data_IF_689370531666
#
_entry.id   IF_689370531666
#
_cell.length_a   1.000
_cell.length_b   1.000
_cell.length_c   1.000
_cell.angle_alpha   90.00
_cell.angle_beta   90.00
_cell.angle_gamma   90.00
#
_symmetry.space_group_name_H-M   'P 1'
#
loop_
_entity.id
_entity.type
_entity.pdbx_description
1 polymer ?
#
# COMPACT_ATOMS: atom_id res chain seq x y z
N UNK A 1 -0.90 -23.92 53.60
CA UNK A 1 -1.31 -24.63 52.69
C UNK A 1 -0.55 -24.43 51.15
N UNK A 2 0.38 -25.12 50.76
CA UNK A 2 1.09 -24.57 49.14
C UNK A 2 0.98 -23.32 48.24
N UNK A 3 2.05 -23.12 47.78
CA UNK A 3 2.68 -22.38 46.77
C UNK A 3 2.80 -23.06 45.52
N UNK A 4 3.01 -22.22 44.76
CA UNK A 4 3.71 -22.79 43.27
C UNK A 4 4.14 -21.64 42.65
N UNK A 5 5.15 -21.62 42.19
CA UNK A 5 6.52 -21.13 41.89
C UNK A 5 5.85 -21.24 40.14
N UNK A 6 5.61 -20.09 39.41
CA UNK A 6 6.77 -19.78 38.19
C UNK A 6 6.87 -20.40 36.84
N UNK A 7 6.90 -19.96 35.87
CA UNK A 7 7.01 -20.58 34.67
C UNK A 7 6.75 -19.62 33.81
N UNK A 8 7.59 -18.74 32.81
CA UNK A 8 8.27 -18.34 31.18
C UNK A 8 6.82 -18.21 30.09
N UNK A 9 6.24 -16.66 29.74
CA UNK A 9 7.54 -16.41 28.66
C UNK A 9 7.94 -14.80 28.75
N UNK A 10 9.32 -14.52 28.72
CA UNK A 10 9.55 -13.38 28.29
C UNK A 10 9.83 -13.38 26.42
N UNK A 11 8.54 -12.96 25.73
CA UNK A 11 8.67 -13.07 24.39
C UNK A 11 7.66 -12.77 23.72
N UNK A 12 7.48 -10.98 23.66
CA UNK A 12 6.96 -10.88 22.31
C UNK A 12 7.50 -9.16 22.25
N UNK A 13 8.72 -9.62 21.87
CA UNK A 13 9.30 -8.22 21.43
C UNK A 13 9.46 -7.95 20.20
N UNK A 14 9.41 -6.97 19.79
CA UNK A 14 9.46 -6.01 18.40
C UNK A 14 8.53 -6.28 17.37
N UNK A 15 7.14 -5.68 16.77
CA UNK A 15 6.94 -5.68 15.67
C UNK A 15 5.92 -4.30 15.53
N UNK A 16 6.31 -2.90 15.64
CA UNK A 16 5.77 -1.99 14.74
C UNK A 16 4.07 -1.53 14.91
N UNK A 17 3.55 -2.13 16.04
CA UNK A 17 2.08 -1.78 16.22
C UNK A 17 1.85 -0.34 16.43
N UNK A 18 2.32 0.88 16.15
CA UNK A 18 2.05 2.20 17.02
C UNK A 18 2.31 2.87 15.75
N UNK A 19 1.58 3.11 14.74
CA UNK A 19 0.77 4.13 14.32
C UNK A 19 -0.38 4.65 14.71
N UNK A 20 -0.77 4.60 15.53
CA UNK A 20 -2.05 5.39 16.30
C UNK A 20 -1.63 6.70 15.53
N UNK A 21 -2.04 7.43 14.40
CA UNK A 21 -2.91 8.46 14.15
C UNK A 21 -4.41 8.05 14.23
N UNK A 22 -4.58 9.00 15.67
CA UNK A 22 -5.62 9.08 16.02
C UNK A 22 -6.72 9.93 15.11
N UNK A 23 -7.61 9.46 14.42
CA UNK A 23 -8.81 10.11 14.28
C UNK A 23 -9.24 10.33 12.19
N UNK A 24 -9.20 9.39 11.40
CA UNK A 24 -9.15 8.93 9.73
C UNK A 24 -9.02 7.75 10.13
N UNK A 25 -10.25 7.26 8.89
CA UNK A 25 -9.73 5.76 8.15
C UNK A 25 -9.20 5.90 7.19
N UNK A 26 -7.54 5.36 7.53
CA UNK A 26 -6.50 5.10 6.82
C UNK A 26 -6.97 4.14 5.45
N UNK A 27 -7.94 4.05 4.88
CA UNK A 27 -8.35 3.24 3.79
C UNK A 27 -9.08 4.23 3.02
N UNK A 28 -9.40 5.19 1.98
CA UNK A 28 -10.05 5.45 1.10
C UNK A 28 -10.37 4.84 -0.36
N UNK A 29 -11.22 4.38 -0.92
CA UNK A 29 -11.62 4.66 -2.33
C UNK A 29 -12.20 5.59 -3.36
N UNK A 30 -11.61 5.64 -3.98
CA UNK A 30 -11.45 6.84 -5.09
C UNK A 30 -12.86 6.54 -5.71
N UNK A 31 -12.91 5.20 -6.25
CA UNK A 31 -13.94 4.84 -7.52
C UNK A 31 -13.77 3.53 -7.12
N UNK A 32 -15.17 2.89 -7.76
CA UNK A 32 -14.99 0.66 -7.84
C UNK A 32 -14.19 0.81 -9.19
N UNK A 33 -13.52 1.80 -10.49
CA UNK A 33 -12.97 1.34 -11.33
C UNK A 33 -11.80 -0.07 -11.76
N UNK A 34 -11.67 -0.16 -10.66
CA UNK A 34 -10.66 -1.18 -10.03
C UNK A 34 -11.16 -2.61 -8.96
N UNK A 35 -10.50 -3.46 -9.09
CA UNK A 35 -11.36 -5.11 -8.44
C UNK A 35 -10.91 -4.57 -6.91
N UNK A 36 -9.81 -4.14 -6.21
CA UNK A 36 -8.99 -4.43 -4.97
C UNK A 36 -9.86 -3.29 -4.41
N UNK A 37 -10.11 -3.18 -2.29
CA UNK A 37 -10.21 -1.91 -2.62
C UNK A 37 -9.28 -1.49 -1.53
N UNK A 38 -9.64 0.23 -0.89
CA UNK A 38 -9.01 0.61 0.42
C UNK A 38 -9.35 -0.34 1.52
N UNK A 39 -8.47 -0.66 2.26
CA UNK A 39 -8.23 -1.52 3.27
C UNK A 39 -8.02 -3.40 3.28
N UNK A 40 -8.26 -3.49 2.19
CA UNK A 40 -7.73 -4.70 1.77
C UNK A 40 -6.01 -5.08 1.82
N UNK A 41 -5.96 -6.35 1.87
CA UNK A 41 -4.26 -6.88 1.93
C UNK A 41 -3.74 -6.62 0.58
N UNK A 42 -2.66 -6.06 0.21
CA UNK A 42 -2.01 -5.72 -1.35
C UNK A 42 -2.14 -7.03 -1.49
N UNK A 43 -2.66 -7.67 -3.01
CA UNK A 43 -2.54 -8.83 -3.82
C UNK A 43 -1.04 -9.08 -4.33
N UNK A 44 -0.31 -10.21 -3.61
CA UNK A 44 0.93 -10.29 -4.21
C UNK A 44 0.85 -10.43 -5.50
N UNK A 45 1.63 -9.99 -7.17
CA UNK A 45 1.99 -10.96 -7.93
C UNK A 45 3.15 -10.46 -8.43
N UNK A 46 3.19 -10.90 -9.49
CA UNK A 46 4.53 -10.97 -11.09
C UNK A 46 4.56 -9.42 -11.18
N UNK A 47 4.45 -8.86 -11.81
CA UNK A 47 4.72 -7.42 -12.52
C UNK A 47 6.05 -7.11 -13.49
N UNK A 48 6.28 -6.22 -14.06
CA UNK A 48 7.49 -5.38 -14.70
C UNK A 48 7.34 -4.21 -14.40
N UNK A 49 8.57 -3.72 -13.67
CA UNK A 49 8.60 -2.33 -13.67
C UNK A 49 8.97 -1.52 -14.73
N UNK A 50 8.01 -0.60 -15.32
CA UNK A 50 8.06 -0.22 -16.56
C UNK A 50 9.50 1.06 -16.71
N UNK A 51 10.02 1.53 -15.08
CA UNK A 51 10.97 2.34 -15.39
C UNK A 51 12.20 1.65 -15.39
N UNK A 52 12.98 0.57 -14.68
CA UNK A 52 13.61 -0.37 -15.23
C UNK A 52 13.87 -1.51 -16.31
N UNK A 53 12.78 -1.79 -16.69
CA UNK A 53 12.38 -2.77 -17.33
C UNK A 53 12.15 -4.45 -16.65
N UNK A 54 12.60 -4.27 -15.65
CA UNK A 54 12.95 -6.06 -14.60
C UNK A 54 11.48 -5.95 -14.21
N UNK A 55 11.77 -7.88 -14.40
CA UNK A 55 10.49 -8.56 -13.86
C UNK A 55 10.62 -8.10 -11.96
N UNK A 56 9.85 -7.83 -11.48
CA UNK A 56 9.67 -7.72 -10.12
C UNK A 56 8.24 -8.52 -9.35
N UNK A 57 9.05 -8.62 -8.14
CA UNK A 57 7.29 -9.14 -7.76
C UNK A 57 7.29 -8.13 -6.43
N UNK A 58 5.46 -7.53 -6.82
CA UNK A 58 5.05 -6.49 -5.46
C UNK A 58 5.38 -6.74 -4.38
N UNK A 59 5.71 -7.65 -3.50
CA UNK A 59 5.69 -7.89 -2.25
C UNK A 59 7.15 -7.36 -2.28
N UNK A 60 7.74 -7.35 -2.79
CA UNK A 60 9.60 -7.12 -2.52
C UNK A 60 9.38 -5.51 -2.92
N UNK A 61 8.48 -4.77 -3.29
CA UNK A 61 8.32 -3.19 -3.59
C UNK A 61 7.63 -2.72 -2.10
N UNK A 62 6.87 -3.48 -1.32
CA UNK A 62 6.30 -3.02 -0.48
C UNK A 62 7.17 -3.36 0.57
N UNK A 63 8.41 -3.44 0.93
CA UNK A 63 9.28 -4.11 2.37
C UNK A 63 10.11 -2.93 2.29
N UNK A 64 9.72 -2.26 3.65
CA UNK A 64 10.49 -1.19 4.06
C UNK A 64 9.69 0.09 5.18
N UNK A 65 9.90 0.79 5.28
CA UNK A 65 9.42 2.19 5.95
C UNK A 65 8.36 2.89 5.21
N UNK A 66 8.40 2.70 3.75
CA UNK A 66 7.78 3.51 3.05
C UNK A 66 6.27 3.33 3.12
N UNK A 67 5.59 4.37 2.13
CA UNK A 67 4.21 3.87 1.20
C UNK A 67 4.84 3.93 0.21
N UNK A 68 4.09 2.69 -0.86
CA UNK A 68 4.61 2.66 -2.26
C UNK A 68 3.17 2.60 -2.63
N UNK A 69 2.84 3.93 -3.77
CA UNK A 69 2.06 3.86 -4.95
C UNK A 69 2.20 2.98 -5.98
N UNK A 70 1.34 2.25 -6.80
CA UNK A 70 1.53 1.28 -7.38
C UNK A 70 0.79 2.22 -8.55
N UNK A 71 1.05 2.47 -9.70
CA UNK A 71 0.59 3.21 -11.05
C UNK A 71 0.10 1.81 -11.78
N UNK A 72 -0.49 1.46 -12.30
CA UNK A 72 -1.49 0.75 -13.63
C UNK A 72 -1.86 1.77 -14.85
N UNK A 73 -1.10 0.97 -16.12
CA UNK A 73 -1.57 2.01 -17.29
C UNK A 73 -0.24 3.03 -17.84
N UNK A 74 -1.04 4.68 -18.17
CA UNK A 74 0.05 4.95 -18.80
C UNK A 74 -0.04 6.63 -18.15
N UNK A 75 -1.31 6.93 -17.50
CA UNK A 75 -1.97 7.91 -17.01
C UNK A 75 -0.67 8.70 -16.25
N UNK A 76 -0.43 9.69 -16.00
CA UNK A 76 1.14 10.58 -15.09
C UNK A 76 0.78 9.80 -13.97
N UNK A 77 2.26 9.69 -13.07
CA UNK A 77 2.20 9.64 -11.58
C UNK A 77 1.86 10.92 -11.09
N UNK A 78 0.53 10.69 -9.85
CA UNK A 78 0.74 12.13 -8.98
C UNK A 78 2.06 12.27 -8.35
N UNK A 79 2.00 13.90 -7.85
CA UNK A 79 2.95 14.29 -7.12
C UNK A 79 2.94 13.56 -5.85
N UNK A 80 4.09 12.63 -4.96
CA UNK A 80 4.10 12.21 -4.35
C UNK A 80 4.97 12.68 -3.15
N UNK A 81 5.16 12.51 -1.92
CA UNK A 81 5.72 13.02 -0.77
C UNK A 81 7.29 11.77 -0.98
N UNK A 82 8.49 12.24 -0.42
CA UNK A 82 9.59 11.70 0.10
C UNK A 82 9.71 10.09 0.53
N UNK A 83 8.34 9.86 1.77
CA UNK A 83 8.25 8.82 2.28
C UNK A 83 7.45 7.85 1.01
N UNK A 84 7.12 8.77 -0.26
CA UNK A 84 6.58 7.57 -1.30
C UNK A 84 7.35 6.82 -2.14
N UNK A 85 7.34 5.65 -2.32
CA UNK A 85 7.43 5.41 -3.33
C UNK A 85 6.90 4.79 -4.33
N UNK A 86 6.73 5.86 -5.48
CA UNK A 86 6.00 5.40 -6.84
C UNK A 86 6.80 4.39 -7.59
N UNK A 87 6.01 3.32 -8.69
CA UNK A 87 6.33 2.38 -9.18
C UNK A 87 5.35 2.08 -10.20
N UNK A 88 5.19 1.68 -11.52
CA UNK A 88 4.84 2.08 -12.77
C UNK A 88 4.79 0.36 -13.08
N UNK A 89 3.71 -0.39 -12.97
CA UNK A 89 3.79 -1.64 -13.11
C UNK A 89 2.84 -2.33 -14.45
N UNK A 90 3.70 -2.94 -15.19
CA UNK A 90 3.02 -3.51 -16.31
C UNK A 90 2.89 -5.06 -16.14
N UNK A 91 2.16 -5.56 -16.83
CA UNK A 91 2.04 -7.17 -16.58
C UNK A 91 0.56 -7.65 -16.29
N UNK A 92 0.28 -8.83 -16.55
CA UNK A 92 -1.24 -9.37 -16.51
C UNK A 92 -1.63 -9.81 -15.20
N UNK A 93 -0.66 -10.42 -14.70
CA UNK A 93 -0.78 -11.39 -13.40
C UNK A 93 -1.16 -9.85 -12.30
N UNK A 94 -0.52 -8.51 -12.39
CA UNK A 94 -0.52 -7.83 -11.79
C UNK A 94 -2.01 -7.02 -11.54
N UNK A 95 -2.02 -6.87 -13.24
CA UNK A 95 -3.44 -6.28 -13.48
C UNK A 95 -4.75 -6.93 -13.14
N UNK A 96 -4.85 -8.46 -13.59
CA UNK A 96 -5.82 -8.93 -13.02
C UNK A 96 -5.90 -9.42 -11.47
N UNK A 97 -4.98 -9.62 -10.53
CA UNK A 97 -4.98 -9.74 -9.10
C UNK A 97 -5.79 -8.26 -8.71
N UNK A 98 -5.40 -7.50 -9.44
CA UNK A 98 -5.63 -5.58 -8.81
C UNK A 98 -7.23 -5.54 -9.09
N UNK A 99 -7.54 -6.05 -10.34
CA UNK A 99 -8.69 -5.69 -10.99
C UNK A 99 -8.62 -4.94 -11.69
N UNK A 100 -7.59 -4.26 -12.33
CA UNK A 100 -7.65 -3.00 -13.44
C UNK A 100 -7.40 -3.60 -14.82
N UNK A 101 -8.87 -3.31 -15.31
CA UNK A 101 -8.64 -3.11 -16.97
C UNK A 101 -7.77 -2.06 -17.75
N UNK A 102 -8.25 -0.90 -17.30
CA UNK A 102 -7.47 0.08 -18.07
C UNK A 102 -6.38 0.97 -17.26
N UNK A 103 -6.31 2.12 -16.38
CA UNK A 103 -5.63 3.15 -15.80
C UNK A 103 -5.95 2.31 -13.94
N UNK A 104 -5.00 2.54 -12.99
CA UNK A 104 -5.18 2.10 -11.75
C UNK A 104 -4.18 2.71 -11.11
N UNK A 105 -4.56 3.28 -9.54
CA UNK A 105 -3.48 3.50 -8.41
C UNK A 105 -4.19 3.32 -7.56
N UNK A 106 -2.92 2.45 -6.75
CA UNK A 106 -2.71 1.49 -5.81
C UNK A 106 -2.14 2.29 -4.45
N UNK A 107 -2.16 2.98 -3.60
CA UNK A 107 -1.57 3.42 -2.56
C UNK A 107 -1.11 2.08 -1.72
N UNK A 108 -0.37 1.44 -1.32
CA UNK A 108 0.17 0.56 -0.15
C UNK A 108 1.10 1.09 1.25
N UNK A 109 0.38 0.49 2.36
CA UNK A 109 1.01 1.17 3.39
C UNK A 109 2.32 0.23 3.77
N UNK A 110 3.20 0.86 4.68
CA UNK A 110 4.39 -0.22 4.90
C UNK A 110 4.04 -1.53 5.64
N UNK A 111 2.65 -1.82 5.91
CA UNK A 111 2.46 -3.25 6.71
C UNK A 111 1.61 -3.90 5.73
N UNK A 112 1.51 -3.45 4.51
CA UNK A 112 1.24 -4.34 3.21
C UNK A 112 -0.54 -4.01 2.83
N UNK A 113 -1.14 -3.39 3.62
CA UNK A 113 -2.24 -3.04 3.10
C UNK A 113 -2.91 -1.39 2.46
N UNK A 114 -4.14 -1.41 1.78
CA UNK A 114 -4.29 -0.89 0.38
C UNK A 114 -5.00 0.35 1.48
N UNK A 115 -3.99 1.39 1.42
CA UNK A 115 -4.48 2.68 1.73
C UNK A 115 -5.40 3.97 1.05
N UNK A 116 -4.96 3.47 -0.24
CA UNK A 116 -6.00 4.30 -1.24
C UNK A 116 -5.87 3.29 -3.06
N UNK A 117 -6.99 3.62 -3.47
CA UNK A 117 -7.42 2.91 -4.59
C UNK A 117 -8.37 3.36 -5.37
N UNK A 118 -8.30 3.14 -6.58
CA UNK A 118 -9.12 3.79 -7.61
C UNK A 118 -8.72 3.47 -9.24
N UNK A 119 -9.71 3.93 -10.20
CA UNK A 119 -9.26 3.73 -11.72
C UNK A 119 -9.20 5.35 -12.57
N UNK A 120 -9.68 5.83 -11.56
CA UNK A 120 -9.73 7.08 -11.66
C UNK A 120 -8.98 8.09 -10.58
N UNK A 121 -7.94 8.82 -10.65
CA UNK A 121 -7.51 10.00 -9.99
C UNK A 121 -7.12 10.90 -10.36
N UNK A 122 -6.92 12.38 -9.69
CA UNK A 122 -6.49 13.33 -9.87
C UNK A 122 -5.47 13.76 -8.93
N UNK A 123 -4.65 14.24 -9.49
CA UNK A 123 -3.05 14.94 -8.38
C UNK A 123 -3.73 15.24 -7.01
N UNK A 124 -4.79 16.19 -6.90
CA UNK A 124 -5.60 16.64 -5.81
C UNK A 124 -6.08 15.73 -4.67
N UNK A 125 -7.21 14.50 -5.51
CA UNK A 125 -7.49 13.67 -4.64
C UNK A 125 -6.56 12.75 -4.01
N UNK A 126 -5.22 12.92 -4.52
CA UNK A 126 -3.92 11.80 -3.91
C UNK A 126 -2.90 12.84 -3.02
N UNK A 127 -2.94 13.82 -3.66
CA UNK A 127 -1.99 14.75 -2.18
C UNK A 127 -3.14 14.79 -0.82
N UNK A 128 -4.43 15.56 -1.28
CA UNK A 128 -5.18 15.46 -0.05
C UNK A 128 -5.48 14.47 0.92
N UNK A 129 -4.97 12.89 0.15
CA UNK A 129 -4.83 12.21 1.12
C UNK A 129 -3.53 11.97 1.60
N UNK A 130 -2.54 12.02 1.14
CA UNK A 130 -1.07 12.35 1.51
C UNK A 130 -0.83 12.78 2.43
N UNK A 131 -1.71 14.27 2.34
CA UNK A 131 -1.94 15.22 3.30
C UNK A 131 -1.97 14.83 4.70
N UNK A 132 -2.81 13.98 4.83
CA UNK A 132 -3.79 13.94 5.91
C UNK A 132 -2.19 12.61 6.59
N UNK A 133 -1.60 12.26 5.73
CA UNK A 133 -0.57 11.08 6.52
C UNK A 133 0.77 11.92 7.15
N UNK A 134 0.72 13.00 6.10
CA UNK A 134 2.18 13.89 7.05
C UNK A 134 1.59 14.97 7.77
N UNK A 135 0.71 14.82 8.27
CA UNK A 135 0.05 16.24 9.46
C UNK A 135 1.22 15.45 10.53
N UNK A 136 1.97 15.89 11.18
CA UNK A 136 2.75 15.82 12.12
C UNK A 136 2.96 17.41 12.89
#
# INVERSE_FOLDING_TARGET
>A
MRGTFEGKDPFSDVSGLSLHYRGSSLARQLDEGIGVRAGDRAPDAHGTDTATGERVRLFDLFRGTHFTLLLFGSRPAPVAGEDVRVHRIAGDEARERYGVKDDGLVLVRPDGYIALAGGAWDDRSVADYLALLTVK
#
